data_IF_752005781782
#
_entry.id   IF_752005781782
#
_cell.length_a   1.000
_cell.length_b   1.000
_cell.length_c   1.000
_cell.angle_alpha   90.00
_cell.angle_beta   90.00
_cell.angle_gamma   90.00
#
_symmetry.space_group_name_H-M   'P 1'
#
loop_
_entity.id
_entity.type
_entity.pdbx_description
1 polymer ?
#
# COMPACT_ATOMS: atom_id res chain seq x y z
N UNK A 1 17.70 10.83 -0.66
CA UNK A 1 16.16 11.22 -0.21
C UNK A 1 15.84 12.33 0.67
N UNK A 2 14.67 12.94 0.25
CA UNK A 2 14.36 14.17 1.18
C UNK A 2 12.70 14.35 1.29
N UNK A 3 12.40 14.22 2.68
CA UNK A 3 11.12 13.70 2.94
C UNK A 3 10.40 15.57 2.51
N UNK A 4 9.27 15.40 1.58
CA UNK A 4 8.54 16.85 0.83
C UNK A 4 7.55 16.82 1.90
N UNK A 5 6.96 15.77 2.17
CA UNK A 5 5.42 16.47 3.08
C UNK A 5 5.33 14.66 3.32
N UNK A 6 4.33 15.06 4.83
CA UNK A 6 3.63 14.12 5.24
C UNK A 6 2.31 14.20 5.78
N UNK A 7 1.09 13.12 5.53
CA UNK A 7 0.14 13.08 5.45
C UNK A 7 -0.62 11.96 6.64
N UNK A 8 -2.03 12.60 6.78
CA UNK A 8 -2.80 11.94 7.41
C UNK A 8 -3.47 10.85 7.24
N UNK A 9 -3.72 11.02 5.47
CA UNK A 9 -4.36 10.21 4.39
C UNK A 9 -2.94 8.81 3.62
N UNK A 10 -3.53 8.14 3.30
CA UNK A 10 -2.74 7.42 2.40
C UNK A 10 -3.01 7.49 0.66
N UNK A 11 -4.15 7.76 0.91
CA UNK A 11 -4.65 8.71 -0.72
C UNK A 11 -3.87 9.87 -0.93
N UNK A 12 -3.87 10.74 0.22
CA UNK A 12 -3.32 12.50 -0.38
C UNK A 12 -1.75 12.13 -0.86
N UNK A 13 -0.71 11.48 0.22
CA UNK A 13 0.05 10.57 -0.27
C UNK A 13 0.48 10.47 -1.71
N UNK A 14 -0.20 9.26 -1.95
CA UNK A 14 0.06 8.87 -2.87
C UNK A 14 -0.57 9.35 -4.61
N UNK A 15 -1.30 10.46 -4.10
CA UNK A 15 -1.64 11.36 -5.13
C UNK A 15 -0.82 12.31 -5.82
N UNK A 16 -0.28 12.84 -4.68
CA UNK A 16 1.85 14.10 -4.72
C UNK A 16 2.46 13.24 -4.80
N UNK A 17 2.46 11.73 -4.66
CA UNK A 17 3.74 10.68 -5.52
C UNK A 17 3.28 10.62 -6.87
N UNK A 18 2.27 10.47 -7.37
CA UNK A 18 1.77 10.25 -8.98
C UNK A 18 1.89 11.37 -9.77
N UNK A 19 1.56 12.86 -8.93
CA UNK A 19 1.99 13.95 -9.52
C UNK A 19 3.37 14.00 -9.36
N UNK A 20 4.18 14.28 -8.84
CA UNK A 20 5.73 14.42 -8.75
C UNK A 20 5.90 13.28 -10.23
N UNK A 21 5.83 11.73 -9.90
CA UNK A 21 6.06 10.94 -10.69
C UNK A 21 6.01 11.62 -12.49
N UNK A 22 4.45 11.90 -12.72
CA UNK A 22 4.37 12.30 -13.91
C UNK A 22 5.06 13.65 -14.24
N UNK A 23 5.81 14.34 -13.37
CA UNK A 23 5.89 15.89 -13.78
C UNK A 23 7.63 15.25 -14.26
N UNK A 24 8.06 14.24 -14.03
CA UNK A 24 9.68 13.23 -13.45
C UNK A 24 10.06 13.96 -12.93
N UNK A 25 9.72 14.13 -11.57
CA UNK A 25 10.67 13.83 -10.09
C UNK A 25 10.39 12.39 -9.79
N UNK A 26 11.67 12.06 -9.53
CA UNK A 26 11.81 10.82 -8.36
C UNK A 26 11.07 10.45 -6.89
N UNK A 27 10.01 9.96 -6.69
CA UNK A 27 9.01 10.11 -5.50
C UNK A 27 8.65 8.95 -5.31
N UNK A 28 8.69 8.63 -4.16
CA UNK A 28 8.32 7.37 -3.29
C UNK A 28 7.13 7.57 -1.88
N UNK A 29 6.59 7.18 -1.38
CA UNK A 29 5.75 6.94 -0.51
C UNK A 29 6.40 6.04 0.77
N UNK A 30 6.35 6.06 1.83
CA UNK A 30 6.59 5.47 3.08
C UNK A 30 5.65 5.29 4.12
N UNK A 31 6.19 4.79 5.06
CA UNK A 31 5.30 4.37 6.27
C UNK A 31 3.57 3.67 5.92
N UNK A 32 3.07 3.42 4.25
CA UNK A 32 1.84 2.81 4.45
C UNK A 32 1.22 1.76 5.45
N UNK A 33 2.29 0.70 5.11
CA UNK A 33 1.79 -0.96 5.93
C UNK A 33 1.72 -0.32 7.73
N UNK A 34 2.73 0.83 8.07
CA UNK A 34 2.87 1.46 9.08
C UNK A 34 1.46 1.99 10.10
N UNK A 35 1.23 2.48 8.73
CA UNK A 35 -0.34 3.64 9.08
C UNK A 35 -1.24 2.56 8.84
N UNK A 36 -1.81 1.99 8.07
CA UNK A 36 -2.69 0.89 7.75
C UNK A 36 -2.77 -0.87 9.46
N UNK A 37 -1.85 -0.51 9.93
CA UNK A 37 -1.88 -1.18 10.97
C UNK A 37 -0.91 -0.35 12.29
N UNK A 38 -1.92 1.52 12.14
CA UNK A 38 -1.60 2.31 13.24
C UNK A 38 -1.60 1.96 14.88
N UNK A 39 -2.61 1.07 15.03
CA UNK A 39 -2.98 0.50 16.24
C UNK A 39 -1.63 -0.18 17.26
N UNK A 40 -1.12 -1.09 16.15
CA UNK A 40 0.52 -2.10 16.54
C UNK A 40 1.96 -0.96 16.48
N UNK A 41 1.64 0.05 15.61
CA UNK A 41 3.14 0.80 15.06
C UNK A 41 2.86 1.84 15.36
N UNK A 42 1.94 2.49 15.85
CA UNK A 42 1.78 4.35 16.91
C UNK A 42 2.53 5.02 15.40
N UNK A 43 1.93 4.73 14.63
CA UNK A 43 2.36 5.33 13.13
C UNK A 43 0.67 6.58 12.49
N UNK A 44 1.13 7.40 12.70
CA UNK A 44 -0.19 7.82 12.18
C UNK A 44 -0.20 8.57 10.98
N UNK A 45 1.04 8.89 10.51
CA UNK A 45 1.70 9.49 9.36
C UNK A 45 1.91 8.54 8.00
N UNK A 46 2.01 8.80 7.05
CA UNK A 46 2.89 8.39 5.55
C UNK A 46 3.55 9.55 4.79
N UNK A 47 4.59 9.76 4.43
CA UNK A 47 5.51 10.33 4.00
C UNK A 47 5.95 10.33 3.09
N UNK A 48 5.77 11.58 2.01
CA UNK A 48 6.18 11.32 0.29
C UNK A 48 7.91 11.82 0.52
N UNK A 49 8.67 11.42 -0.23
CA UNK A 49 9.96 11.27 -0.50
C UNK A 49 10.30 11.58 -1.64
N UNK A 50 10.93 12.85 -1.86
CA UNK A 50 11.96 12.94 -3.06
C UNK A 50 13.18 12.15 -2.90
N UNK A 51 13.38 11.26 -4.37
CA UNK A 51 14.20 10.10 -4.52
C UNK A 51 16.04 10.52 -4.13
N UNK A 52 15.75 11.73 -5.33
CA UNK A 52 17.02 12.61 -5.89
C UNK A 52 17.08 14.34 -5.38
N UNK A 53 18.12 14.24 -4.16
CA UNK A 53 18.61 15.31 -3.77
C UNK A 53 18.05 16.55 -5.02
N UNK A 54 18.84 16.67 -5.70
CA UNK A 54 18.87 17.75 -6.88
C UNK A 54 17.30 18.18 -7.30
N UNK A 55 16.89 17.06 -7.27
CA UNK A 55 15.32 17.08 -7.53
C UNK A 55 14.21 18.20 -6.53
N UNK A 56 14.87 17.76 -5.32
CA UNK A 56 13.68 18.42 -3.76
C UNK A 56 13.71 20.09 -4.35
N UNK A 57 14.05 21.11 -4.80
CA UNK A 57 13.85 22.30 -4.54
C UNK A 57 12.75 22.11 -5.88
N UNK A 58 12.80 21.34 -6.97
CA UNK A 58 11.68 21.00 -7.89
C UNK A 58 10.38 20.49 -7.21
N UNK A 59 10.56 19.69 -6.74
CA UNK A 59 9.66 18.99 -6.02
C UNK A 59 8.63 19.74 -4.94
N UNK A 60 9.31 20.41 -4.31
CA UNK A 60 8.75 21.81 -3.18
C UNK A 60 8.05 22.91 -4.57
N UNK A 61 8.99 23.66 -5.17
CA UNK A 61 8.09 24.46 -6.00
C UNK A 61 6.97 23.56 -7.35
N UNK A 62 6.76 22.88 -7.12
CA UNK A 62 6.06 21.77 -8.15
C UNK A 62 4.43 21.91 -7.19
N UNK A 63 4.96 22.00 -5.98
CA UNK A 63 3.92 21.75 -4.79
C UNK A 63 3.31 23.56 -4.64
N UNK A 64 4.04 24.48 -4.68
CA UNK A 64 3.70 25.20 -4.79
C UNK A 64 2.77 26.28 -5.94
N UNK A 65 3.55 25.94 -7.42
CA UNK A 65 3.21 26.24 -8.88
C UNK A 65 2.89 24.71 -9.41
N UNK A 66 1.94 25.10 -10.16
CA UNK A 66 1.61 23.24 -11.11
C UNK A 66 2.17 23.33 -12.07
N UNK A 67 2.47 25.02 -12.53
CA UNK A 67 3.13 25.20 -13.53
C UNK A 67 5.08 25.19 -13.66
N UNK A 68 5.13 24.86 -12.36
CA UNK A 68 7.14 24.75 -12.31
C UNK A 68 7.60 23.82 -13.71
N UNK A 69 8.29 24.16 -14.51
CA UNK A 69 9.47 23.24 -15.21
C UNK A 69 10.36 22.69 -14.24
N UNK A 70 10.01 21.53 -14.23
CA UNK A 70 11.57 20.70 -13.75
C UNK A 70 12.25 20.14 -13.97
N UNK A 71 13.89 21.35 -13.78
CA UNK A 71 14.78 21.27 -14.46
C UNK A 71 15.76 19.91 -14.92
N UNK A 72 15.80 18.65 -13.99
CA UNK A 72 16.02 17.96 -14.18
C UNK A 72 14.91 16.66 -14.26
N UNK A 73 14.70 16.40 -14.92
CA UNK A 73 13.66 15.26 -15.43
C UNK A 73 14.03 14.09 -15.45
N UNK A 74 13.30 12.72 -14.83
CA UNK A 74 14.21 11.32 -14.97
C UNK A 74 13.78 11.03 -16.66
N UNK A 75 15.02 10.27 -17.01
CA UNK A 75 14.09 9.53 -18.49
C UNK A 75 12.74 8.78 -18.29
N UNK A 76 12.17 9.11 -19.53
CA UNK A 76 10.47 7.73 -19.43
C UNK A 76 10.93 6.55 -19.06
N UNK A 77 12.13 6.28 -19.60
CA UNK A 77 12.76 4.65 -19.71
C UNK A 77 12.88 4.44 -18.10
N UNK A 78 13.60 5.29 -17.34
CA UNK A 78 13.88 4.58 -15.89
C UNK A 78 12.53 5.31 -14.88
N UNK A 79 11.49 6.09 -15.31
CA UNK A 79 10.58 6.61 -14.38
C UNK A 79 9.48 5.15 -14.84
N UNK A 80 9.56 4.19 -16.23
CA UNK A 80 9.19 3.09 -15.71
C UNK A 80 9.50 1.87 -14.97
N UNK A 81 10.80 1.77 -15.25
CA UNK A 81 11.36 1.05 -14.49
C UNK A 81 11.21 1.14 -12.86
N UNK A 82 10.96 2.39 -12.60
CA UNK A 82 10.50 2.81 -11.47
C UNK A 82 9.18 2.53 -11.05
N UNK A 83 8.26 2.85 -12.14
CA UNK A 83 7.25 2.54 -11.07
C UNK A 83 6.87 1.05 -11.44
N UNK A 84 7.55 0.27 -12.11
CA UNK A 84 7.38 -1.29 -12.01
C UNK A 84 7.95 -1.35 -10.51
N UNK A 85 8.90 -1.18 -9.89
CA UNK A 85 9.49 -1.36 -8.80
C UNK A 85 9.00 -1.01 -7.98
N UNK A 86 7.94 -0.10 -7.86
CA UNK A 86 6.64 0.53 -6.53
C UNK A 86 5.81 -0.27 -6.72
N UNK A 87 4.91 -0.50 -7.95
CA UNK A 87 4.31 -1.70 -8.02
C UNK A 87 4.47 -3.33 -7.42
N UNK A 88 5.14 -3.61 -8.09
CA UNK A 88 6.22 -4.74 -7.08
C UNK A 88 6.07 -5.13 -5.62
N UNK A 89 5.80 -4.15 -5.38
CA UNK A 89 6.44 -4.06 -4.12
C UNK A 89 4.47 -4.41 -2.87
N UNK A 90 4.08 -4.12 -3.58
CA UNK A 90 2.35 -4.65 -2.97
C UNK A 90 2.27 -6.02 -3.26
N UNK A 91 1.78 -6.77 -2.07
CA UNK A 91 0.82 -7.85 -1.80
C UNK A 91 -0.42 -7.73 -3.04
N UNK A 92 -0.09 -8.21 -4.19
CA UNK A 92 -1.63 -8.30 -4.51
C UNK A 92 -2.27 -8.26 -3.93
N UNK A 93 -3.77 -7.44 -3.48
CA UNK A 93 -4.63 -7.56 -3.06
C UNK A 93 -5.17 -9.11 -3.45
N UNK A 94 -5.60 -8.95 -5.04
CA UNK A 94 -6.05 -10.24 -5.23
C UNK A 94 -5.14 -11.79 -5.16
N UNK A 95 -4.09 -11.45 -4.74
CA UNK A 95 -3.91 -13.09 -3.93
C UNK A 95 -3.94 -13.21 -2.84
N UNK A 96 -4.20 -12.09 -1.92
CA UNK A 96 -4.53 -12.04 -0.48
C UNK A 96 -6.30 -12.39 -0.63
N UNK A 97 -6.77 -12.33 -1.27
CA UNK A 97 -8.34 -12.66 -1.52
C UNK A 97 -9.00 -13.80 -1.48
N UNK A 98 -7.56 -14.43 -2.50
CA UNK A 98 -7.88 -15.84 -2.99
C UNK A 98 -7.39 -16.60 -1.78
N UNK A 99 -6.35 -16.20 -1.39
CA UNK A 99 -5.93 -16.80 -0.19
C UNK A 99 -6.82 -17.32 1.35
N UNK A 100 -7.46 -15.91 1.54
CA UNK A 100 -8.47 -15.86 2.48
C UNK A 100 -10.01 -16.48 2.37
N UNK A 101 -10.40 -16.56 0.83
CA UNK A 101 -11.18 -17.36 0.42
C UNK A 101 -11.19 -19.21 0.61
N UNK A 102 -10.10 -19.49 0.11
CA UNK A 102 -9.52 -21.12 0.27
C UNK A 102 -9.51 -20.79 1.67
N UNK A 103 -8.71 -20.31 2.73
CA UNK A 103 -9.07 -20.70 4.37
C UNK A 103 -10.20 -20.64 4.81
N UNK A 104 -11.06 -19.91 4.37
CA UNK A 104 -12.47 -19.45 4.86
C UNK A 104 -13.44 -21.19 4.59
N UNK A 105 -13.22 -21.29 3.18
CA UNK A 105 -13.67 -22.65 2.93
C UNK A 105 -13.14 -23.80 3.90
N UNK A 106 -12.42 -23.96 4.43
CA UNK A 106 -11.44 -25.24 4.84
C UNK A 106 -12.17 -25.12 5.70
N UNK A 107 -12.26 -23.75 6.62
CA UNK A 107 -12.93 -23.80 8.44
C UNK A 107 -14.01 -24.13 8.25
N UNK A 108 -15.28 -23.53 7.20
CA UNK A 108 -16.48 -23.95 6.86
C UNK A 108 -16.74 -25.41 7.40
N UNK A 109 -15.79 -26.34 6.33
CA UNK A 109 -16.28 -27.46 6.40
C UNK A 109 -15.66 -28.03 7.59
N UNK A 110 -14.64 -27.83 8.25
CA UNK A 110 -14.64 -28.61 9.26
C UNK A 110 -14.98 -27.99 10.66
N UNK A 111 -16.29 -26.64 10.51
CA UNK A 111 -17.07 -26.25 11.23
C UNK A 111 -18.78 -27.50 11.30
N UNK A 112 -18.93 -27.29 10.42
CA UNK A 112 -20.01 -28.27 9.82
C UNK A 112 -19.85 -29.82 10.34
N UNK A 113 -18.13 -30.69 9.85
CA UNK A 113 -18.28 -31.63 10.16
C UNK A 113 -17.82 -32.09 12.32
N UNK A 114 -17.68 -31.36 12.57
CA UNK A 114 -17.99 -30.81 14.62
C UNK A 114 -18.86 -30.80 14.81
N UNK A 115 -19.90 -30.14 13.96
CA UNK A 115 -21.25 -29.93 14.75
C UNK A 115 -21.97 -31.13 14.38
N UNK A 116 -21.75 -31.82 13.22
CA UNK A 116 -22.49 -32.37 12.74
C UNK A 116 -22.04 -33.75 13.21
N UNK A 117 -20.83 -34.17 14.25
CA UNK A 117 -20.47 -35.15 14.85
C UNK A 117 -20.84 -34.84 16.48
N UNK A 118 -20.82 -33.38 17.56
CA UNK A 118 -21.87 -33.29 18.37
C UNK A 118 -23.38 -33.88 18.26
N UNK A 119 -23.67 -33.52 17.28
CA UNK A 119 -24.85 -33.82 17.05
C UNK A 119 -25.55 -35.23 16.75
N UNK A 120 -24.79 -36.10 15.95
CA UNK A 120 -25.07 -37.62 16.25
C UNK A 120 -24.25 -38.28 17.55
N UNK A 121 -23.22 -37.50 18.02
CA UNK A 121 -23.15 -38.14 19.52
C UNK A 121 -23.67 -38.17 20.22
N UNK A 122 -24.47 -36.71 20.65
CA UNK A 122 -26.04 -36.51 21.13
C UNK A 122 -27.52 -37.42 20.91
N UNK A 123 -27.44 -37.92 19.40
CA UNK A 123 -28.67 -39.11 19.69
C UNK A 123 -28.15 -40.28 19.58
N UNK A 124 -27.38 -40.63 19.71
CA UNK A 124 -26.55 -41.73 20.24
C UNK A 124 -26.65 -42.73 21.65
N UNK A 125 -26.98 -41.04 22.22
CA UNK A 125 -26.74 -40.96 23.62
C UNK A 125 -27.94 -41.00 24.31
N UNK A 126 -29.24 -40.63 23.50
CA UNK A 126 -30.62 -40.56 23.71
C UNK A 126 -31.44 -41.38 23.35
N UNK A 127 -30.84 -42.42 22.87
CA UNK A 127 -31.51 -44.03 22.47
C UNK A 127 -31.12 -45.36 23.55
#
# INVERSE_FOLDING_TARGET
>A
MKLLADFDSIEEAMNLCNYLLDHGVAATVSGVNAFQHRVLSGSTRVGVWVVYEEQFNDACQLKKDSNHVVSKKISEQLLNEFKEQLDSGGIDSELGNKIFFALFVIFSVLTIFVVGAILLFRIILIE
#
